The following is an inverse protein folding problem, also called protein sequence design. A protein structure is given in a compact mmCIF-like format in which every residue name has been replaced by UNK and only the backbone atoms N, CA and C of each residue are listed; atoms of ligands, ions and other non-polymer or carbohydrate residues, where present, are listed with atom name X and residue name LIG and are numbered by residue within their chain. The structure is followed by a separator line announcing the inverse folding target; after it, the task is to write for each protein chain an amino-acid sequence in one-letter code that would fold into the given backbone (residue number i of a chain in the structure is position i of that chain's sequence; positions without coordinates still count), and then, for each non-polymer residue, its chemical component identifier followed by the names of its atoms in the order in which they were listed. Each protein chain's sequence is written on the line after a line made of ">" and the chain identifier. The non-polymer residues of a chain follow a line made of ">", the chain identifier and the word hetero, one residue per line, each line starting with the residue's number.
data_IF_371923827468
#
_entry.id   IF_371923827468
#
_cell.length_a   1.000
_cell.length_b   1.000
_cell.length_c   1.000
_cell.angle_alpha   90.00
_cell.angle_beta   90.00
_cell.angle_gamma   90.00
#
_symmetry.space_group_name_H-M   'P 1'
#
loop_
_entity.id
_entity.type
_entity.pdbx_description
1 polymer ?
#
# COMPACT_ATOMS: atom_id res chain seq x y z
N UNK A 1 -17.59 -30.80 36.44
CA UNK A 1 -16.91 -30.30 35.33
C UNK A 1 -15.81 -29.38 35.88
N UNK A 2 -14.32 -30.02 35.66
CA UNK A 2 -13.28 -28.71 36.63
C UNK A 2 -13.37 -27.74 35.15
N UNK A 3 -13.26 -26.86 35.62
CA UNK A 3 -12.77 -25.45 34.51
C UNK A 3 -11.72 -25.57 34.24
N UNK A 4 -11.42 -24.95 32.71
CA UNK A 4 -9.86 -24.87 32.24
C UNK A 4 -9.08 -24.26 33.08
N UNK A 5 -7.80 -24.06 32.86
CA UNK A 5 -7.05 -23.14 33.76
C UNK A 5 -7.41 -21.92 33.46
N UNK A 6 -7.49 -21.47 32.23
CA UNK A 6 -8.29 -20.53 31.79
C UNK A 6 -9.73 -19.29 32.64
N UNK A 7 -10.52 -20.62 32.57
CA UNK A 7 -11.79 -19.87 33.51
C UNK A 7 -11.59 -19.77 34.79
N UNK A 8 -10.19 -20.38 35.33
CA UNK A 8 -9.89 -20.30 36.96
C UNK A 8 -9.52 -19.04 37.09
N UNK A 9 -8.15 -18.52 36.07
CA UNK A 9 -7.84 -17.07 35.96
C UNK A 9 -8.27 -15.99 35.78
N UNK A 10 -9.92 -16.13 34.62
CA UNK A 10 -10.61 -15.23 34.31
C UNK A 10 -11.44 -15.24 35.47
N UNK A 11 -11.78 -16.08 36.24
CA UNK A 11 -12.48 -15.73 37.63
C UNK A 11 -11.84 -15.16 38.70
N UNK A 12 -10.42 -15.17 38.56
CA UNK A 12 -9.70 -14.64 39.84
C UNK A 12 -9.05 -12.95 39.50
N UNK A 13 -9.09 -12.90 38.20
CA UNK A 13 -8.88 -11.48 37.92
C UNK A 13 -10.45 -11.00 37.19
N UNK A 14 -11.40 -10.94 37.53
CA UNK A 14 -12.61 -10.52 37.22
C UNK A 14 -12.02 -10.35 35.76
N UNK A 15 -11.95 -10.79 34.70
CA UNK A 15 -12.10 -10.50 33.11
C UNK A 15 -13.19 -12.01 32.86
N UNK A 16 -12.85 -11.53 31.87
CA UNK A 16 -13.54 -12.98 30.45
C UNK A 16 -13.27 -13.93 30.30
N UNK A 17 -13.97 -15.09 30.02
CA UNK A 17 -12.40 -16.52 30.10
C UNK A 17 -11.58 -16.54 28.95
N UNK A 18 -12.15 -15.62 27.72
CA UNK A 18 -11.19 -15.47 26.72
C UNK A 18 -9.86 -14.80 27.37
N UNK A 19 -9.99 -13.69 28.08
CA UNK A 19 -8.66 -13.04 28.34
C UNK A 19 -7.96 -13.72 29.40
N UNK A 20 -8.89 -14.17 30.13
CA UNK A 20 -8.39 -15.93 31.31
C UNK A 20 -7.22 -16.73 30.48
N UNK A 21 -7.91 -17.32 29.21
CA UNK A 21 -6.99 -18.28 28.45
C UNK A 21 -6.15 -17.72 27.31
N UNK A 22 -6.01 -16.26 27.37
CA UNK A 22 -4.77 -15.34 26.66
C UNK A 22 -3.89 -15.22 27.67
N UNK A 23 -4.01 -15.16 29.04
CA UNK A 23 -3.06 -14.56 29.93
C UNK A 23 -2.30 -16.62 30.53
N UNK A 24 -2.81 -17.48 30.50
CA UNK A 24 -2.50 -18.36 30.55
C UNK A 24 -1.95 -18.79 29.51
N UNK A 25 -1.80 -18.78 28.04
CA UNK A 25 -1.11 -18.57 26.99
C UNK A 25 -0.28 -18.43 26.77
N UNK A 26 -0.22 -16.89 27.28
CA UNK A 26 0.81 -15.80 27.24
C UNK A 26 2.15 -16.14 28.49
N UNK A 27 1.45 -17.12 29.76
CA UNK A 27 2.60 -17.75 30.89
C UNK A 27 2.74 -18.64 30.08
N UNK A 28 2.44 -19.61 28.92
CA UNK A 28 3.12 -20.98 28.69
C UNK A 28 4.41 -20.59 27.69
N UNK A 29 3.72 -19.07 27.07
CA UNK A 29 4.96 -18.70 25.87
C UNK A 29 6.23 -18.05 26.76
N UNK A 30 5.73 -17.43 28.04
CA UNK A 30 7.08 -17.05 28.71
C UNK A 30 8.35 -18.14 29.22
N UNK A 31 7.87 -19.10 29.12
CA UNK A 31 8.58 -20.25 29.66
C UNK A 31 9.92 -20.50 28.94
N UNK A 32 9.46 -20.23 27.26
CA UNK A 32 10.26 -20.21 26.13
C UNK A 32 11.47 -18.83 25.93
N UNK A 33 10.89 -17.58 27.20
CA UNK A 33 11.65 -16.84 26.58
C UNK A 33 11.87 -15.94 28.46
N UNK A 34 13.37 -16.65 28.55
CA UNK A 34 13.92 -16.17 30.11
C UNK A 34 14.11 -14.96 29.82
N UNK A 35 14.67 -14.15 28.91
CA UNK A 35 15.09 -13.37 29.02
C UNK A 35 13.50 -11.65 28.78
N UNK A 36 12.84 -12.08 28.28
CA UNK A 36 11.25 -11.33 27.90
C UNK A 36 11.08 -11.27 29.98
N UNK A 37 10.98 -12.71 30.21
CA UNK A 37 10.03 -13.01 31.69
C UNK A 37 11.02 -12.47 32.43
N UNK A 38 12.59 -12.36 32.32
CA UNK A 38 13.18 -11.42 33.72
C UNK A 38 12.85 -10.18 33.52
N UNK A 39 12.47 -9.60 32.54
CA UNK A 39 12.54 -7.85 32.46
C UNK A 39 11.10 -8.08 32.84
N UNK A 40 10.14 -8.71 32.39
CA UNK A 40 8.32 -8.62 32.90
C UNK A 40 8.58 -8.62 33.97
N UNK A 41 8.99 -9.07 34.94
CA UNK A 41 8.57 -9.41 36.28
C UNK A 41 9.32 -8.33 37.24
N UNK A 42 10.17 -7.81 36.74
CA UNK A 42 11.28 -6.23 36.98
C UNK A 42 10.59 -5.65 36.71
N UNK A 43 9.55 -5.19 35.82
CA UNK A 43 8.86 -4.43 35.72
C UNK A 43 9.13 -3.45 34.81
N UNK A 44 10.45 -3.76 33.99
CA UNK A 44 11.23 -2.56 33.11
C UNK A 44 9.94 -2.68 31.27
N UNK A 45 9.77 -4.07 31.24
CA UNK A 45 8.86 -3.75 30.08
C UNK A 45 7.01 -4.29 30.87
N UNK A 46 6.43 -3.55 30.12
CA UNK A 46 4.69 -4.04 30.08
C UNK A 46 4.11 -4.98 29.63
N UNK A 47 2.83 -5.53 30.11
CA UNK A 47 2.27 -6.54 29.50
C UNK A 47 2.04 -5.99 27.83
N UNK A 48 1.97 -5.11 27.75
CA UNK A 48 1.64 -4.86 25.92
C UNK A 48 2.93 -5.00 25.37
N UNK A 49 4.33 -5.33 25.40
CA UNK A 49 5.62 -5.23 25.19
C UNK A 49 5.84 -6.42 25.00
N UNK A 50 4.92 -7.40 26.37
CA UNK A 50 5.34 -9.19 26.16
C UNK A 50 4.09 -9.52 25.11
N UNK A 51 3.16 -8.96 24.79
CA UNK A 51 1.83 -9.10 23.79
C UNK A 51 2.77 -9.28 22.47
N UNK A 52 3.65 -7.80 21.92
CA UNK A 52 4.23 -7.44 21.27
C UNK A 52 5.20 -9.16 20.76
N UNK A 53 5.90 -8.95 21.55
CA UNK A 53 7.07 -9.82 21.28
C UNK A 53 6.34 -11.20 21.40
N UNK A 54 5.55 -11.95 22.08
CA UNK A 54 5.02 -13.34 21.78
C UNK A 54 4.11 -13.22 20.45
N UNK A 55 3.32 -12.32 20.08
CA UNK A 55 3.01 -12.15 18.50
C UNK A 55 4.01 -12.38 17.39
N UNK A 56 5.37 -11.91 17.33
CA UNK A 56 5.89 -11.57 16.45
C UNK A 56 7.61 -13.21 16.78
N UNK A 57 7.90 -13.06 17.57
CA UNK A 57 9.33 -14.76 18.04
C UNK A 57 8.91 -15.46 17.21
N UNK A 58 7.63 -16.47 16.92
CA UNK A 58 7.88 -17.19 16.35
C UNK A 58 7.68 -16.97 14.91
N UNK A 59 7.82 -16.13 14.46
CA UNK A 59 7.83 -15.19 12.77
C UNK A 59 9.02 -15.02 12.45
N UNK A 60 10.43 -15.16 13.07
CA UNK A 60 11.65 -14.49 13.75
C UNK A 60 12.61 -15.92 13.35
N UNK A 61 13.48 -16.49 12.53
CA UNK A 61 14.51 -17.10 12.93
C UNK A 61 15.31 -17.09 14.09
N UNK A 62 15.80 -17.86 14.59
CA UNK A 62 16.65 -18.26 15.82
C UNK A 62 16.03 -16.86 16.64
N UNK A 63 14.86 -16.59 17.18
CA UNK A 63 13.94 -15.47 17.84
C UNK A 63 15.73 -15.73 19.82
N UNK A 64 15.45 -17.11 19.70
CA UNK A 64 16.66 -17.34 21.34
C UNK A 64 18.02 -17.02 21.26
N UNK A 65 18.62 -16.33 20.32
CA UNK A 65 19.75 -16.15 19.70
C UNK A 65 19.75 -14.41 19.59
N UNK A 66 18.82 -13.62 19.82
CA UNK A 66 18.33 -12.30 19.90
C UNK A 66 18.04 -11.96 20.94
N UNK A 67 16.84 -12.28 21.80
CA UNK A 67 16.13 -12.54 22.63
C UNK A 67 16.49 -10.97 23.36
N UNK A 68 17.82 -11.33 24.46
CA UNK A 68 18.17 -10.27 24.95
C UNK A 68 18.20 -9.34 24.46
N UNK A 69 18.52 -9.11 22.87
CA UNK A 69 18.87 -7.48 22.48
C UNK A 69 17.85 -6.96 21.89
N UNK A 70 16.41 -7.57 21.72
CA UNK A 70 14.93 -7.13 22.14
C UNK A 70 14.17 -7.01 22.65
N UNK A 71 14.60 -7.28 24.24
CA UNK A 71 14.20 -6.55 25.60
C UNK A 71 15.23 -5.89 25.78
N UNK A 72 16.33 -5.56 25.26
CA UNK A 72 17.42 -4.09 25.54
C UNK A 72 16.48 -2.81 24.48
N UNK A 73 16.03 -3.06 23.48
CA UNK A 73 15.17 -2.31 22.69
C UNK A 73 13.81 -1.70 23.25
N UNK A 74 13.36 -3.05 24.22
CA UNK A 74 11.72 -3.02 24.47
C UNK A 74 11.70 -2.21 25.76
N UNK A 75 12.67 -2.04 27.03
CA UNK A 75 12.81 -1.73 27.48
C UNK A 75 13.21 -0.02 27.70
N UNK A 76 13.35 0.12 26.38
CA UNK A 76 13.44 1.87 25.88
C UNK A 76 12.22 2.40 24.81
N UNK A 77 11.73 1.80 24.26
CA UNK A 77 10.88 2.13 23.05
C UNK A 77 9.48 1.61 23.63
N UNK A 78 8.17 2.73 22.89
CA UNK A 78 7.09 2.05 23.09
C UNK A 78 6.47 0.70 22.42
N UNK A 79 5.97 0.24 23.23
CA UNK A 79 4.94 -0.91 22.23
C UNK A 79 4.42 -1.49 21.11
N UNK A 80 4.27 0.34 20.25
CA UNK A 80 3.81 0.45 19.31
C UNK A 80 5.16 0.43 18.04
N UNK A 81 6.19 1.60 18.65
CA UNK A 81 7.60 1.23 17.69
C UNK A 81 8.14 -0.57 18.34
N UNK A 82 8.48 -0.96 18.79
CA UNK A 82 8.75 -2.51 19.56
C UNK A 82 8.06 -3.14 17.80
N UNK A 83 6.29 -2.97 18.38
CA UNK A 83 5.66 -4.35 16.76
C UNK A 83 6.63 -3.44 15.73
N UNK A 84 6.69 -2.59 15.31
CA UNK A 84 7.06 -1.80 13.88
C UNK A 84 8.29 -2.87 13.77
N UNK A 85 9.39 -2.47 14.61
CA UNK A 85 10.52 -2.98 14.81
C UNK A 85 10.49 -4.45 14.59
N UNK A 86 9.95 -5.40 14.88
CA UNK A 86 9.95 -6.86 15.15
C UNK A 86 9.00 -7.32 14.10
N UNK A 87 8.27 -6.48 13.25
CA UNK A 87 7.52 -6.74 12.04
C UNK A 87 8.73 -6.66 11.04
N UNK A 88 9.11 -5.89 11.02
CA UNK A 88 10.29 -5.83 9.94
C UNK A 88 11.31 -7.07 10.37
N UNK A 89 11.54 -7.13 11.09
CA UNK A 89 12.64 -8.42 11.27
C UNK A 89 11.85 -9.65 10.71
N UNK A 90 10.77 -10.28 11.36
CA UNK A 90 10.05 -10.79 10.81
C UNK A 90 9.77 -11.50 9.38
N UNK A 91 9.49 -9.87 8.75
CA UNK A 91 9.45 -10.02 7.06
C UNK A 91 10.68 -10.17 6.76
N UNK A 92 11.95 -9.62 7.06
CA UNK A 92 13.18 -10.47 6.50
C UNK A 92 13.50 -11.62 6.75
N UNK A 93 12.96 -11.90 7.77
CA UNK A 93 13.05 -13.56 8.03
C UNK A 93 12.56 -14.53 7.05
N UNK A 94 11.54 -14.21 6.65
CA UNK A 94 10.62 -15.11 5.73
C UNK A 94 10.47 -14.43 4.55
N UNK A 95 11.48 -14.30 3.52
CA UNK A 95 11.60 -13.87 2.05
C UNK A 95 10.31 -13.79 0.97
N UNK A 96 10.19 -15.64 1.48
CA UNK A 96 9.65 -17.20 0.80
C UNK A 96 7.80 -16.66 1.37
N UNK A 97 7.49 -16.42 2.72
CA UNK A 97 6.52 -15.99 2.89
C UNK A 97 5.60 -15.16 2.36
N UNK A 98 5.97 -14.12 1.72
CA UNK A 98 5.40 -12.82 1.13
C UNK A 98 4.30 -13.42 0.08
N UNK A 99 4.90 -14.13 -0.99
CA UNK A 99 4.77 -14.81 -1.93
C UNK A 99 3.42 -15.56 -2.00
N UNK A 100 3.24 -16.47 -1.08
CA UNK A 100 2.47 -17.42 -0.57
C UNK A 100 1.18 -16.21 0.03
N UNK A 101 1.61 -15.56 1.17
CA UNK A 101 0.66 -14.18 1.45
C UNK A 101 0.18 -13.42 0.36
N UNK A 102 0.77 -12.68 -1.19
CA UNK A 102 0.25 -11.97 -1.46
C UNK A 102 -0.69 -13.29 -2.75
N UNK A 103 -0.41 -13.95 -2.88
CA UNK A 103 -1.19 -15.51 -3.96
C UNK A 103 -2.23 -15.42 -3.07
N UNK A 104 -2.58 -15.67 -1.83
CA UNK A 104 -3.80 -15.18 -0.75
C UNK A 104 -4.29 -14.15 -1.06
N UNK A 105 -3.57 -13.15 -1.00
CA UNK A 105 -4.16 -11.70 -0.79
C UNK A 105 -5.22 -11.78 -2.25
N UNK A 106 -4.31 -12.60 -3.17
CA UNK A 106 -5.24 -11.80 -4.96
C UNK A 106 -5.82 -12.96 -5.16
N UNK A 107 -6.11 -13.89 -4.31
CA UNK A 107 -7.37 -15.03 -4.47
C UNK A 107 -8.36 -14.24 -3.87
N UNK A 108 -8.54 -13.04 -2.80
CA UNK A 108 -9.15 -13.05 -2.08
C UNK A 108 -10.09 -11.29 -2.53
N UNK A 109 -9.41 -11.67 -3.61
CA UNK A 109 -10.12 -9.59 -4.48
C UNK A 109 -12.04 -10.23 -4.92
N UNK A 110 -12.10 -9.16 -4.53
CA UNK A 110 -13.23 -8.84 -4.95
C UNK A 110 -14.00 -7.72 -5.49
N UNK A 111 -14.91 -7.50 -6.42
CA UNK A 111 -15.31 -5.88 -6.50
C UNK A 111 -16.94 -6.46 -6.94
N UNK A 112 -17.56 -5.38 -6.01
CA UNK A 112 -19.50 -5.55 -6.62
C UNK A 112 -19.56 -4.39 -6.66
N UNK A 113 -20.33 -4.07 -7.97
CA UNK A 113 -20.79 -2.79 -8.12
C UNK A 113 -22.48 -3.09 -7.55
N UNK A 114 -23.20 -2.43 -7.52
CA UNK A 114 -24.80 -2.50 -7.23
C UNK A 114 -25.05 -0.90 -7.28
N UNK A 115 -26.37 -0.60 -7.83
CA UNK A 115 -27.26 0.35 -7.74
C UNK A 115 -28.38 0.09 -7.09
N UNK A 116 -28.50 0.96 -6.42
CA UNK A 116 -29.77 1.72 -4.80
C UNK A 116 -30.43 2.43 -5.58
N UNK A 117 -31.53 2.04 -4.56
CA UNK A 117 -33.45 2.47 -4.60
C UNK A 117 -33.03 3.42 -5.00
N UNK A 118 -32.38 4.89 -4.35
CA UNK A 118 -32.33 6.40 -4.79
C UNK A 118 -31.55 6.27 -6.51
N UNK A 119 -30.95 5.22 -7.12
CA UNK A 119 -29.87 5.82 -8.48
C UNK A 119 -28.66 5.49 -8.30
N UNK A 120 -28.20 5.88 -7.00
CA UNK A 120 -26.96 5.66 -6.43
C UNK A 120 -26.14 4.37 -6.84
N UNK A 121 -25.08 4.32 -7.15
CA UNK A 121 -24.09 3.24 -7.13
C UNK A 121 -23.14 2.73 -5.76
N UNK A 122 -23.30 1.61 -5.04
CA UNK A 122 -22.09 1.63 -4.46
C UNK A 122 -21.43 0.88 -4.63
N UNK A 123 -20.26 0.47 -4.20
CA UNK A 123 -18.93 -0.41 -4.76
C UNK A 123 -18.21 -0.70 -3.87
N UNK A 124 -17.97 -1.73 -3.79
CA UNK A 124 -17.28 -2.49 -2.49
C UNK A 124 -16.97 -3.80 -2.66
N UNK A 125 -15.65 -4.00 -2.13
CA UNK A 125 -14.51 -5.09 -2.30
C UNK A 125 -13.30 -5.30 -1.34
N UNK A 126 -12.67 -5.76 -2.15
CA UNK A 126 -10.87 -5.87 -1.42
C UNK A 126 -10.28 -6.26 -2.82
N UNK A 127 -9.46 -5.37 -3.00
CA UNK A 127 -8.31 -5.17 -3.56
C UNK A 127 -6.64 -5.73 -3.24
N UNK A 128 -5.68 -6.53 -4.10
CA UNK A 128 -4.86 -7.07 -3.12
C UNK A 128 -3.84 -5.78 -2.88
N UNK A 129 -2.56 -6.03 -2.10
CA UNK A 129 -1.53 -4.67 -2.08
C UNK A 129 -1.25 -3.73 -3.34
N UNK A 130 -1.00 -4.77 -3.91
CA UNK A 130 -0.60 -4.17 -5.17
C UNK A 130 -1.41 -3.22 -5.82
N UNK A 131 -2.78 -3.63 -6.56
CA UNK A 131 -3.39 -2.72 -7.18
C UNK A 131 -4.13 -2.18 -6.61
N UNK A 132 -4.02 -2.41 -5.37
CA UNK A 132 -5.24 -1.42 -4.49
C UNK A 132 -3.88 -0.11 -4.40
N UNK A 133 -2.72 0.01 -4.08
CA UNK A 133 -1.58 0.85 -3.90
C UNK A 133 -1.64 1.59 -5.28
N UNK A 134 -1.28 1.01 -6.91
CA UNK A 134 -2.18 1.62 -7.88
C UNK A 134 -3.09 2.54 -8.02
N UNK A 135 -4.36 2.23 -7.57
CA UNK A 135 -5.32 2.62 -8.01
C UNK A 135 -5.66 3.74 -6.85
N UNK A 136 -4.50 3.83 -5.60
CA UNK A 136 -4.77 4.93 -4.51
C UNK A 136 -4.13 6.16 -4.75
N UNK A 137 -3.27 5.71 -5.90
CA UNK A 137 -2.52 6.45 -6.55
C UNK A 137 -2.87 7.43 -7.50
N UNK A 138 -3.01 6.47 -8.44
CA UNK A 138 -3.83 7.04 -9.60
C UNK A 138 -4.85 7.90 -9.29
N UNK A 139 -5.57 7.79 -8.00
CA UNK A 139 -6.99 8.30 -7.64
C UNK A 139 -6.43 9.91 -6.65
N UNK A 140 -4.92 10.22 -6.27
CA UNK A 140 -4.54 10.79 -5.64
C UNK A 140 -4.17 11.93 -6.58
N UNK A 141 -3.40 11.43 -7.49
CA UNK A 141 -2.95 12.06 -8.45
C UNK A 141 -4.03 12.89 -9.07
N UNK A 142 -5.06 12.53 -9.44
CA UNK A 142 -6.62 13.20 -10.05
C UNK A 142 -7.20 14.27 -9.54
N UNK A 143 -6.88 14.39 -8.01
CA UNK A 143 -7.82 14.75 -6.54
C UNK A 143 -7.41 16.14 -6.24
N UNK A 144 -6.50 16.34 -7.01
CA UNK A 144 -5.67 18.04 -7.02
C UNK A 144 -6.72 18.67 -6.52
N UNK A 145 -6.79 20.31 -6.11
CA UNK A 145 -7.89 21.16 -5.25
C UNK A 145 -7.87 22.23 -6.77
N UNK A 146 -9.00 21.79 -7.45
CA UNK A 146 -9.00 23.00 -8.66
C UNK A 146 -9.10 24.69 -7.90
N UNK A 147 -8.79 25.10 -6.85
CA UNK A 147 -8.96 26.50 -6.67
C UNK A 147 -8.86 26.39 -4.61
N UNK A 148 -8.34 27.53 -4.29
CA UNK A 148 -9.00 27.99 -2.95
C UNK A 148 -10.50 27.94 -2.55
N UNK A 149 -11.59 28.14 -3.36
CA UNK A 149 -12.75 28.16 -3.13
C UNK A 149 -13.15 26.60 -3.20
N UNK A 150 -12.78 25.70 -3.46
CA UNK A 150 -13.17 24.25 -3.44
C UNK A 150 -13.87 23.63 -2.59
N UNK A 151 -15.52 23.91 -2.62
CA UNK A 151 -16.20 23.22 -1.45
C UNK A 151 -15.89 21.76 -1.08
N UNK A 152 -15.46 20.74 -1.97
CA UNK A 152 -15.88 19.50 -2.79
C UNK A 152 -14.95 18.73 -1.09
N UNK A 153 -15.90 17.74 -0.09
CA UNK A 153 -14.84 17.24 0.47
C UNK A 153 -13.92 16.19 -0.18
N UNK A 154 -12.78 15.63 0.80
CA UNK A 154 -11.98 14.64 -0.03
C UNK A 154 -12.73 13.28 -0.39
N UNK A 155 -14.04 13.13 -0.08
CA UNK A 155 -14.91 12.06 -0.64
C UNK A 155 -15.48 12.04 -1.76
N UNK A 156 -16.08 13.77 -2.36
CA UNK A 156 -16.46 13.95 -3.36
C UNK A 156 -15.31 14.03 -4.35
N UNK A 157 -14.26 14.52 -3.83
CA UNK A 157 -13.02 14.85 -4.84
C UNK A 157 -12.42 13.54 -5.60
N UNK A 158 -12.77 12.62 -4.52
CA UNK A 158 -12.23 10.84 -4.65
C UNK A 158 -13.55 10.34 -5.79
N UNK A 159 -14.41 10.31 -5.53
CA UNK A 159 -15.48 10.24 -6.85
C UNK A 159 -15.61 10.99 -8.00
N UNK A 160 -15.32 12.04 -7.86
CA UNK A 160 -14.70 12.64 -9.24
C UNK A 160 -13.59 12.15 -9.76
N UNK A 161 -12.53 12.47 -9.70
CA UNK A 161 -11.68 11.32 -9.45
C UNK A 161 -11.38 9.94 -10.03
N UNK A 162 -12.48 8.89 -9.96
CA UNK A 162 -13.10 8.02 -10.24
C UNK A 162 -13.44 8.11 -11.73
N UNK A 163 -14.54 9.06 -11.64
CA UNK A 163 -15.59 8.82 -12.98
C UNK A 163 -14.04 9.59 -13.88
N UNK A 164 -13.26 10.57 -13.57
CA UNK A 164 -12.40 10.69 -14.70
C UNK A 164 -11.58 9.65 -14.52
N UNK A 165 -10.81 8.89 -14.21
CA UNK A 165 -10.19 7.71 -14.09
C UNK A 165 -10.93 6.74 -15.47
N UNK A 166 -12.24 6.35 -15.09
CA UNK A 166 -12.99 5.65 -16.02
C UNK A 166 -13.26 6.38 -17.27
N UNK A 167 -13.64 7.61 -17.21
CA UNK A 167 -13.75 8.56 -18.71
C UNK A 167 -12.52 8.49 -19.11
N UNK A 168 -11.38 8.47 -19.08
CA UNK A 168 -9.91 8.18 -19.42
C UNK A 168 -9.52 6.91 -19.87
N UNK A 169 -10.25 5.57 -19.34
CA UNK A 169 -10.18 4.73 -19.91
C UNK A 169 -11.11 4.15 -20.56
N UNK A 170 -12.45 4.88 -20.96
CA UNK A 170 -13.13 4.98 -21.90
C UNK A 170 -12.95 5.26 -23.24
N UNK A 171 -11.98 6.13 -22.91
CA UNK A 171 -11.55 7.40 -23.92
C UNK A 171 -10.43 6.41 -25.05
N UNK A 172 -10.10 5.62 -23.67
CA UNK A 172 -8.68 4.40 -24.41
C UNK A 172 -9.05 3.47 -25.18
N UNK A 173 -9.05 3.21 -26.70
CA UNK A 173 -9.65 2.48 -27.51
C UNK A 173 -8.58 1.04 -26.85
N UNK A 174 -7.09 0.98 -26.54
CA UNK A 174 -6.20 -0.38 -26.33
C UNK A 174 -5.34 0.09 -24.74
N UNK A 175 -6.67 -0.43 -23.85
CA UNK A 175 -6.09 -0.27 -22.52
C UNK A 175 -4.65 -1.18 -22.50
N UNK A 176 -4.19 -1.83 -23.24
CA UNK A 176 -2.77 -2.45 -22.89
C UNK A 176 -1.88 -1.97 -23.66
N UNK A 177 -1.79 -1.05 -24.45
CA UNK A 177 -1.15 -0.21 -25.44
C UNK A 177 0.16 0.72 -24.78
N UNK A 178 1.38 0.43 -25.42
CA UNK A 178 2.15 1.60 -24.32
C UNK A 178 1.90 2.51 -23.66
N UNK A 179 2.25 2.47 -22.49
CA UNK A 179 1.76 3.37 -21.31
C UNK A 179 1.99 4.78 -21.14
N UNK A 180 3.49 4.98 -22.19
CA UNK A 180 3.79 6.43 -22.51
C UNK A 180 5.07 6.49 -23.73
N UNK A 181 4.38 7.57 -24.86
CA UNK A 181 5.10 7.63 -25.59
C UNK A 181 5.34 9.80 -25.69
N UNK A 182 6.67 10.41 -25.45
CA UNK A 182 6.79 10.81 -25.35
C UNK A 182 7.56 12.05 -26.45
N UNK A 183 6.71 12.90 -27.10
CA UNK A 183 7.00 13.44 -28.52
C UNK A 183 7.71 14.50 -28.59
N UNK A 184 8.82 14.88 -28.26
CA UNK A 184 9.70 16.42 -28.67
C UNK A 184 9.28 16.72 -30.35
N UNK A 185 8.53 17.63 -30.13
CA UNK A 185 8.23 19.09 -31.67
C UNK A 185 8.96 20.10 -31.38
N UNK A 186 9.82 20.77 -32.31
CA UNK A 186 10.27 21.66 -32.13
C UNK A 186 9.38 22.74 -32.59
N UNK A 187 9.24 23.99 -32.12
CA UNK A 187 8.40 25.33 -32.42
C UNK A 187 8.44 25.68 -33.39
N UNK A 188 9.60 25.37 -34.17
CA UNK A 188 9.36 25.82 -36.04
C UNK A 188 8.62 24.84 -36.74
N UNK A 189 8.61 23.03 -35.86
CA UNK A 189 7.65 22.58 -37.13
C UNK A 189 6.38 21.86 -36.77
N UNK A 190 6.10 22.72 -35.84
CA UNK A 190 4.82 22.96 -35.16
C UNK A 190 3.77 23.16 -36.58
N UNK A 191 4.26 23.38 -37.81
CA UNK A 191 3.84 23.94 -39.06
C UNK A 191 3.36 23.19 -40.46
N UNK A 192 4.05 21.58 -40.28
CA UNK A 192 4.31 20.63 -40.86
C UNK A 192 3.55 20.11 -41.18
N UNK A 193 3.06 18.94 -41.30
CA UNK A 193 2.08 18.64 -41.57
C UNK A 193 1.78 16.89 -41.13
N UNK A 194 3.79 16.77 -40.65
CA UNK A 194 3.83 15.08 -40.64
C UNK A 194 4.67 14.72 -38.97
N UNK A 195 4.33 13.86 -38.60
CA UNK A 195 4.82 14.17 -37.40
C UNK A 195 6.33 13.27 -37.84
N UNK A 196 7.07 12.68 -36.99
CA UNK A 196 8.53 12.42 -37.05
C UNK A 196 9.24 11.80 -35.90
N UNK A 197 10.19 10.74 -35.89
CA UNK A 197 10.79 10.57 -34.57
C UNK A 197 12.23 11.32 -34.56
N UNK A 198 12.93 11.03 -33.39
CA UNK A 198 14.20 11.67 -32.76
C UNK A 198 14.91 11.53 -33.85
N UNK A 199 15.21 10.53 -34.82
CA UNK A 199 15.56 10.20 -35.59
C UNK A 199 15.65 10.91 -37.11
N UNK A 200 14.86 11.54 -37.25
CA UNK A 200 13.92 12.42 -38.80
C UNK A 200 13.12 10.95 -39.15
N UNK A 201 12.74 10.15 -38.41
CA UNK A 201 12.32 9.35 -39.61
C UNK A 201 10.36 9.71 -39.73
N UNK A 202 9.82 9.62 -40.70
CA UNK A 202 8.84 10.09 -40.54
C UNK A 202 7.57 8.92 -40.35
N UNK A 203 6.86 9.16 -39.11
CA UNK A 203 5.60 8.10 -38.88
C UNK A 203 4.55 8.45 -39.59
N UNK A 204 3.68 7.90 -40.44
CA UNK A 204 2.89 7.30 -40.55
C UNK A 204 1.34 7.95 -40.11
N UNK A 205 0.68 8.37 -40.67
CA UNK A 205 -0.86 8.69 -40.27
C UNK A 205 -1.27 7.79 -39.07
N UNK A 206 -1.38 6.78 -39.68
CA UNK A 206 -1.92 5.34 -38.79
C UNK A 206 -1.26 4.83 -37.53
N UNK A 207 0.12 5.53 -37.59
CA UNK A 207 1.29 5.07 -36.51
C UNK A 207 0.86 6.01 -35.45
N UNK A 208 0.86 7.22 -36.19
CA UNK A 208 0.62 8.20 -35.27
C UNK A 208 -0.82 8.53 -34.46
N UNK A 209 -1.78 7.54 -35.33
CA UNK A 209 -3.13 7.59 -34.51
C UNK A 209 -2.96 6.58 -33.42
N UNK A 210 -2.22 5.70 -33.70
CA UNK A 210 -2.25 4.44 -32.97
C UNK A 210 -1.57 4.98 -31.90
N UNK A 211 -0.68 5.63 -31.90
CA UNK A 211 0.20 6.32 -30.49
C UNK A 211 -0.79 7.04 -29.72
N UNK A 212 -1.01 8.22 -30.72
CA UNK A 212 -2.21 9.58 -29.89
C UNK A 212 -3.02 8.56 -29.00
N UNK A 213 -3.97 7.51 -29.90
CA UNK A 213 -5.39 7.24 -28.94
C UNK A 213 -4.70 6.04 -28.01
N UNK A 214 -3.37 6.02 -27.90
CA UNK A 214 -3.22 4.24 -26.52
C UNK A 214 -2.27 5.03 -25.83
N UNK A 215 -1.68 5.99 -25.82
CA UNK A 215 -0.40 6.84 -24.49
C UNK A 215 -1.35 8.09 -24.22
N UNK A 216 -1.24 8.23 -22.85
CA UNK A 216 -1.43 9.71 -21.95
C UNK A 216 -0.09 10.28 -22.69
N UNK A 217 -0.85 11.27 -23.73
CA UNK A 217 0.38 12.54 -24.48
C UNK A 217 0.43 13.67 -23.24
N UNK A 218 1.68 13.37 -22.27
CA UNK A 218 2.32 14.57 -21.93
C UNK A 218 3.01 15.64 -23.03
N UNK A 219 2.75 16.95 -23.03
CA UNK A 219 3.45 17.49 -24.03
C UNK A 219 4.34 18.77 -23.40
N UNK A 220 5.65 18.45 -24.10
CA UNK A 220 6.90 19.37 -22.98
C UNK A 220 7.19 20.09 -24.00
N UNK A 221 6.74 21.26 -23.78
CA UNK A 221 7.36 22.31 -25.14
C UNK A 221 8.90 22.69 -24.94
N UNK A 222 9.74 22.42 -26.34
CA UNK A 222 11.00 22.61 -25.79
C UNK A 222 11.53 23.69 -27.08
N UNK A 223 12.35 24.44 -26.67
CA UNK A 223 12.98 25.02 -28.20
C UNK A 223 14.26 24.36 -28.23
N UNK A 224 15.14 24.21 -29.43
CA UNK A 224 16.14 23.41 -29.87
C UNK A 224 17.31 24.47 -29.82
N UNK A 225 18.30 24.80 -29.26
CA UNK A 225 19.51 25.56 -29.28
C UNK A 225 21.08 24.79 -29.24
N UNK A 226 21.48 24.63 -30.44
CA UNK A 226 22.67 24.00 -30.76
C UNK A 226 22.87 22.68 -30.36
N UNK A 227 21.37 22.10 -31.09
CA UNK A 227 21.26 20.46 -31.34
C UNK A 227 21.14 20.21 -29.21
N UNK A 228 20.59 21.30 -28.81
CA UNK A 228 20.20 20.47 -27.33
C UNK A 228 18.91 21.55 -27.10
N UNK A 229 17.75 20.62 -26.59
CA UNK A 229 16.76 20.72 -26.38
C UNK A 229 16.32 21.04 -24.82
N UNK A 230 15.90 22.82 -24.77
CA UNK A 230 15.86 23.21 -23.76
C UNK A 230 14.55 23.55 -23.82
N UNK A 231 13.57 22.81 -22.05
CA UNK A 231 12.58 22.65 -21.59
C UNK A 231 12.55 24.08 -21.57
N UNK A 232 10.78 24.74 -22.21
CA UNK A 232 10.23 26.13 -22.03
C UNK A 232 10.22 26.47 -20.57
N UNK A 233 10.39 26.89 -19.64
CA UNK A 233 10.08 27.22 -18.16
C UNK A 233 8.35 27.53 -18.38
N UNK A 234 7.47 26.89 -18.25
CA UNK A 234 6.41 27.19 -17.82
C UNK A 234 6.42 27.84 -16.31
#
# INVERSE_FOLDING_TARGET
>A
HAGTTGTMVAVATGQNPQTGSALVSRGHLLQGLPAVSRSFRAGRISAAHVGVITAECHRITAFDRIEAHVVTIAERVEPAELRRLLKLLADQCRPEGKDSEHALLHDKRTLSLSETTDGMFRIDGFLDPVAGAALRDALAGLMDRTGREDKRTPKQRRADALADLVSAALANRSPLGVSQTSVLVDLEDLSSDDAVLDDDSPLGTRMLDMITCTSIVSVILVTRRNDVFVPLAL
#
